data_IF_782246464461
#
_entry.id   IF_782246464461
#
_cell.length_a   1.000
_cell.length_b   1.000
_cell.length_c   1.000
_cell.angle_alpha   90.00
_cell.angle_beta   90.00
_cell.angle_gamma   90.00
#
_symmetry.space_group_name_H-M   'P 1'
#
loop_
_entity.id
_entity.type
_entity.pdbx_description
1 polymer ?
#
# COMPACT_ATOMS: atom_id res chain seq x y z
N UNK A 1 43.68 84.88 21.17
CA UNK A 1 43.79 83.41 20.80
C UNK A 1 42.23 83.12 20.50
N UNK A 2 41.50 82.97 19.78
CA UNK A 2 40.17 82.28 19.38
C UNK A 2 39.86 80.87 20.12
N UNK A 3 38.97 80.91 20.90
CA UNK A 3 38.89 79.76 21.84
C UNK A 3 38.06 78.95 21.09
N UNK A 4 38.87 77.07 20.93
CA UNK A 4 38.95 76.13 20.04
C UNK A 4 37.81 75.50 20.82
N UNK A 5 37.47 75.26 22.38
CA UNK A 5 36.31 75.02 22.58
C UNK A 5 34.93 74.98 22.33
N UNK A 6 34.92 75.52 21.65
CA UNK A 6 33.04 75.70 20.87
C UNK A 6 33.33 74.69 20.12
N UNK A 7 34.17 74.61 18.80
CA UNK A 7 33.92 73.87 17.82
C UNK A 7 34.46 72.84 18.29
N UNK A 8 35.30 72.49 19.14
CA UNK A 8 35.14 71.09 20.01
C UNK A 8 33.84 70.47 20.08
N UNK A 9 33.60 71.33 20.73
CA UNK A 9 31.78 70.95 21.62
C UNK A 9 30.67 70.30 20.30
N UNK A 10 31.13 71.56 19.25
CA UNK A 10 30.13 71.42 18.00
C UNK A 10 30.46 69.93 16.94
N UNK A 11 31.33 69.52 17.32
CA UNK A 11 32.04 68.44 16.73
C UNK A 11 31.64 67.26 17.71
N UNK A 12 31.68 67.12 18.38
CA UNK A 12 30.83 66.04 19.27
C UNK A 12 29.69 66.11 19.34
N UNK A 13 28.93 67.01 19.39
CA UNK A 13 27.52 67.06 19.18
C UNK A 13 27.27 66.67 17.72
N UNK A 14 27.96 66.73 16.24
CA UNK A 14 27.36 66.59 15.84
C UNK A 14 27.72 65.48 15.29
N UNK A 15 29.12 64.78 15.64
CA UNK A 15 29.63 63.03 15.69
C UNK A 15 28.64 62.15 16.75
N UNK A 16 27.94 62.56 18.01
CA UNK A 16 27.15 61.94 18.73
C UNK A 16 25.41 62.24 17.65
N UNK A 17 24.79 62.96 16.99
CA UNK A 17 23.59 63.08 16.13
C UNK A 17 24.00 62.00 15.11
N UNK A 18 24.95 61.73 14.42
CA UNK A 18 25.20 61.03 12.70
C UNK A 18 25.63 59.46 13.29
N UNK A 19 25.57 59.30 15.44
CA UNK A 19 25.61 58.02 15.30
C UNK A 19 24.17 57.19 15.76
N UNK A 20 23.28 57.65 14.37
CA UNK A 20 21.92 57.03 14.46
C UNK A 20 22.32 55.39 14.39
N UNK A 21 21.23 54.81 15.16
CA UNK A 21 21.66 53.65 14.92
C UNK A 21 21.25 53.15 13.94
N UNK A 22 22.57 52.77 12.47
CA UNK A 22 21.94 52.25 11.13
C UNK A 22 21.08 50.58 11.14
N UNK A 23 20.39 50.44 11.31
CA UNK A 23 19.26 49.26 11.17
C UNK A 23 19.72 48.48 10.01
N UNK A 24 20.96 47.35 10.51
CA UNK A 24 20.92 46.67 9.24
C UNK A 24 20.06 46.15 8.62
N UNK A 25 19.35 46.16 7.69
CA UNK A 25 17.95 45.69 6.86
C UNK A 25 18.72 43.91 6.32
N UNK A 26 18.63 42.81 7.18
CA UNK A 26 18.90 41.45 6.73
C UNK A 26 17.98 41.52 5.51
N UNK A 27 18.64 41.33 3.95
CA UNK A 27 17.75 40.95 3.03
C UNK A 27 18.38 39.18 2.66
N UNK A 28 17.19 38.48 2.76
CA UNK A 28 17.07 36.93 2.62
C UNK A 28 17.69 36.71 0.92
N UNK A 29 19.11 36.53 1.11
CA UNK A 29 20.09 36.05 0.03
C UNK A 29 19.09 34.70 -0.60
N UNK A 30 18.94 34.98 -1.80
CA UNK A 30 18.78 33.96 -3.08
C UNK A 30 19.98 33.64 -3.98
N UNK A 31 20.71 32.33 -3.88
CA UNK A 31 21.99 31.99 -4.68
C UNK A 31 21.91 31.20 -5.59
N UNK A 32 20.23 31.04 -5.92
CA UNK A 32 19.78 30.61 -7.46
C UNK A 32 19.29 31.70 -8.18
N UNK A 33 19.39 31.60 -9.37
CA UNK A 33 18.37 32.80 -10.10
C UNK A 33 17.12 32.34 -10.03
N UNK A 34 16.70 31.34 -10.35
CA UNK A 34 15.46 30.32 -10.53
C UNK A 34 14.72 30.67 -9.30
N UNK A 35 13.43 31.39 -8.83
CA UNK A 35 12.26 31.21 -8.54
C UNK A 35 11.87 29.83 -7.88
N UNK A 36 12.05 29.36 -6.26
CA UNK A 36 11.08 27.88 -6.61
C UNK A 36 10.01 28.25 -5.34
N UNK A 37 8.87 27.70 -5.75
CA UNK A 37 7.70 27.82 -5.18
C UNK A 37 8.32 27.20 -3.56
N UNK A 38 8.20 27.78 -2.65
CA UNK A 38 8.28 27.49 -1.01
C UNK A 38 7.16 26.52 -1.03
N UNK A 39 7.93 25.35 -0.16
CA UNK A 39 6.60 24.00 0.30
C UNK A 39 5.95 24.48 1.44
N UNK A 40 4.86 24.81 0.87
CA UNK A 40 3.52 25.08 1.91
C UNK A 40 2.88 23.72 2.73
N UNK A 41 2.29 24.14 4.07
CA UNK A 41 1.43 22.86 4.86
C UNK A 41 0.50 22.78 3.72
N UNK A 42 0.37 21.35 3.45
CA UNK A 42 -0.30 20.66 2.45
C UNK A 42 -1.73 19.76 3.45
N UNK A 43 -2.52 20.15 3.80
CA UNK A 43 -3.56 19.74 4.84
C UNK A 43 -4.31 18.33 4.20
N UNK A 44 -4.65 17.41 5.25
CA UNK A 44 -5.07 16.18 4.42
C UNK A 44 -6.79 16.77 4.28
N UNK A 45 -7.29 16.05 3.35
CA UNK A 45 -8.63 15.69 2.97
C UNK A 45 -9.71 15.95 4.30
N UNK A 46 -10.17 16.89 4.56
CA UNK A 46 -11.07 16.75 5.40
C UNK A 46 -13.18 16.95 4.96
N UNK A 47 -13.56 15.98 4.52
CA UNK A 47 -15.18 16.32 3.87
C UNK A 47 -16.25 16.58 4.97
N UNK A 48 -17.00 17.30 4.74
CA UNK A 48 -18.26 17.51 5.80
C UNK A 48 -18.88 16.45 5.30
N UNK A 49 -19.25 15.79 4.55
CA UNK A 49 -20.07 14.59 4.36
C UNK A 49 -19.27 13.62 3.80
N UNK A 50 -19.73 12.09 3.79
CA UNK A 50 -19.81 11.13 2.99
C UNK A 50 -20.42 11.36 2.18
N UNK A 51 -19.13 10.88 0.55
CA UNK A 51 -19.51 10.95 -0.60
C UNK A 51 -20.83 9.59 -0.90
N UNK A 52 -20.79 8.54 -0.22
CA UNK A 52 -21.69 7.60 -0.35
C UNK A 52 -22.14 7.55 1.23
N UNK A 53 -23.78 7.11 1.16
CA UNK A 53 -23.87 6.71 2.28
C UNK A 53 -23.97 5.29 2.99
N UNK A 54 -23.75 4.43 2.68
CA UNK A 54 -22.93 3.43 3.17
C UNK A 54 -21.65 3.26 2.45
N UNK A 55 -20.80 2.40 3.30
CA UNK A 55 -19.46 2.32 3.19
C UNK A 55 -19.57 0.61 1.85
N UNK A 56 -18.70 0.61 0.58
CA UNK A 56 -19.10 -0.42 -0.03
C UNK A 56 -18.71 -1.76 0.85
N UNK A 57 -19.40 -2.80 0.69
CA UNK A 57 -19.99 -3.94 1.10
C UNK A 57 -18.24 -4.40 0.75
N UNK A 58 -17.37 -4.27 1.57
CA UNK A 58 -15.63 -4.54 1.08
C UNK A 58 -15.44 -5.59 -0.23
N UNK A 59 -14.30 -6.60 0.00
CA UNK A 59 -14.16 -7.36 -1.25
C UNK A 59 -14.97 -7.99 -1.10
N UNK A 60 -15.61 -8.02 -2.33
CA UNK A 60 -16.74 -8.76 -2.82
C UNK A 60 -16.33 -10.62 -3.66
N UNK A 61 -14.92 -10.84 -3.77
CA UNK A 61 -14.48 -12.05 -3.58
C UNK A 61 -14.43 -12.65 -1.91
N UNK A 62 -15.57 -13.20 -1.67
CA UNK A 62 -15.36 -14.26 -0.32
C UNK A 62 -14.86 -15.15 -0.89
N UNK A 63 -14.80 -16.36 0.02
CA UNK A 63 -14.32 -17.29 0.11
C UNK A 63 -14.79 -18.39 -0.67
N UNK A 64 -16.23 -18.60 -1.04
CA UNK A 64 -16.85 -19.81 -1.75
C UNK A 64 -17.02 -19.06 -2.85
N UNK A 65 -16.86 -18.01 -3.14
CA UNK A 65 -16.64 -17.43 -4.72
C UNK A 65 -15.25 -17.41 -5.17
N UNK A 66 -14.70 -16.95 -4.44
CA UNK A 66 -13.18 -18.03 -4.88
C UNK A 66 -12.83 -19.33 -5.41
N UNK A 67 -13.22 -20.37 -4.13
CA UNK A 67 -13.47 -21.58 -4.74
C UNK A 67 -14.71 -22.18 -5.64
N UNK A 68 -14.56 -22.23 -6.35
CA UNK A 68 -16.42 -22.50 -7.29
C UNK A 68 -16.33 -24.31 -7.04
N UNK A 69 -15.81 -25.27 -7.79
CA UNK A 69 -15.88 -26.11 -7.27
C UNK A 69 -14.76 -27.05 -7.70
N UNK A 70 -14.40 -28.61 -7.08
CA UNK A 70 -13.22 -29.04 -7.63
C UNK A 70 -13.05 -29.89 -9.43
N UNK A 71 -12.12 -30.18 -9.58
CA UNK A 71 -12.14 -31.11 -10.87
C UNK A 71 -11.90 -32.25 -10.64
N UNK A 72 -13.06 -32.89 -10.90
CA UNK A 72 -13.01 -34.61 -10.52
C UNK A 72 -12.47 -35.35 -12.25
N UNK A 73 -11.57 -34.73 -13.17
CA UNK A 73 -11.18 -35.37 -14.34
C UNK A 73 -10.10 -36.47 -13.78
N UNK A 74 -9.81 -37.51 -14.29
CA UNK A 74 -8.58 -38.30 -14.16
C UNK A 74 -7.53 -37.80 -13.78
N UNK A 75 -7.11 -36.97 -15.00
CA UNK A 75 -6.01 -36.30 -14.43
C UNK A 75 -5.54 -35.41 -13.23
N UNK A 76 -6.79 -34.96 -12.68
CA UNK A 76 -7.00 -34.36 -11.17
C UNK A 76 -6.82 -35.55 -10.07
N UNK A 77 -7.66 -36.89 -10.67
CA UNK A 77 -7.49 -37.71 -9.37
C UNK A 77 -6.04 -38.15 -9.40
N UNK A 78 -5.24 -38.51 -10.22
CA UNK A 78 -4.20 -39.09 -10.06
C UNK A 78 -3.34 -37.37 -9.56
N UNK A 79 -3.41 -36.43 -9.70
CA UNK A 79 -2.87 -35.45 -8.53
C UNK A 79 -2.98 -35.83 -7.14
N UNK A 80 -4.66 -35.85 -6.83
CA UNK A 80 -4.71 -36.28 -5.44
C UNK A 80 -3.44 -37.57 -5.08
N UNK A 81 -3.64 -38.42 -5.51
CA UNK A 81 -2.91 -39.73 -5.20
C UNK A 81 -1.35 -39.56 -5.06
N UNK A 82 -0.92 -38.88 -6.17
CA UNK A 82 0.32 -39.09 -6.89
C UNK A 82 1.37 -37.71 -5.80
N UNK A 83 0.89 -36.71 -5.94
CA UNK A 83 1.55 -35.48 -5.84
C UNK A 83 0.97 -34.48 -4.58
N UNK A 84 0.12 -35.22 -3.67
CA UNK A 84 -0.92 -34.50 -2.72
C UNK A 84 -1.04 -33.33 -2.80
N UNK A 85 -1.94 -32.98 -4.45
CA UNK A 85 -2.63 -31.84 -4.60
C UNK A 85 -3.88 -32.11 -5.15
N UNK A 86 -4.45 -31.00 -4.78
CA UNK A 86 -5.91 -31.12 -4.92
C UNK A 86 -6.14 -30.05 -6.22
N UNK A 87 -7.04 -30.22 -6.93
CA UNK A 87 -7.46 -29.06 -8.36
C UNK A 87 -8.94 -28.26 -8.41
N UNK A 88 -8.87 -27.41 -8.08
CA UNK A 88 -10.13 -26.22 -8.00
C UNK A 88 -10.28 -25.46 -9.37
N UNK A 89 -11.67 -25.14 -9.84
CA UNK A 89 -12.14 -24.15 -10.46
C UNK A 89 -11.97 -22.83 -9.62
N UNK A 90 -12.25 -21.83 -10.27
CA UNK A 90 -11.61 -20.60 -9.05
C UNK A 90 -11.91 -19.28 -10.04
N UNK A 91 -12.27 -18.57 -9.63
CA UNK A 91 -12.47 -16.87 -10.17
C UNK A 91 -11.83 -16.50 -10.96
N UNK A 92 -11.64 -15.65 -11.75
CA UNK A 92 -10.87 -15.31 -13.01
C UNK A 92 -9.88 -14.41 -11.99
N UNK A 93 -10.52 -13.26 -11.32
CA UNK A 93 -9.90 -12.38 -10.35
C UNK A 93 -9.02 -12.53 -9.04
N UNK A 94 -9.15 -14.35 -8.65
CA UNK A 94 -8.93 -14.69 -7.31
C UNK A 94 -7.04 -14.88 -7.97
N UNK A 95 -6.46 -14.13 -6.68
CA UNK A 95 -4.76 -14.12 -6.64
C UNK A 95 -4.46 -15.73 -5.98
N UNK A 96 -2.97 -15.68 -6.32
CA UNK A 96 -3.02 -16.99 -5.29
C UNK A 96 -2.54 -17.07 -3.59
N UNK A 97 -2.43 -16.09 -3.55
CA UNK A 97 -2.75 -15.85 -1.86
C UNK A 97 -3.93 -16.34 -0.99
N UNK A 98 -5.16 -15.48 -1.93
CA UNK A 98 -6.58 -15.60 -2.00
C UNK A 98 -7.19 -16.99 -1.66
N UNK A 99 -6.29 -17.68 -2.92
CA UNK A 99 -7.03 -18.92 -3.06
C UNK A 99 -6.10 -19.59 -2.10
N UNK A 100 -5.47 -19.90 -1.78
CA UNK A 100 -4.68 -20.19 -0.41
C UNK A 100 -5.31 -19.78 1.40
N UNK A 101 -5.64 -18.58 1.45
CA UNK A 101 -6.57 -18.47 2.45
C UNK A 101 -7.98 -18.97 2.45
N UNK A 102 -8.50 -18.98 1.04
CA UNK A 102 -9.42 -19.79 1.19
C UNK A 102 -9.99 -20.89 1.38
N UNK A 103 -8.89 -21.82 0.66
CA UNK A 103 -8.57 -22.94 0.96
C UNK A 103 -8.69 -23.39 2.51
N UNK A 104 -7.82 -22.57 3.19
CA UNK A 104 -7.17 -22.56 4.32
C UNK A 104 -8.56 -22.50 5.17
N UNK A 105 -9.35 -22.29 4.89
CA UNK A 105 -10.63 -21.34 5.78
C UNK A 105 -11.99 -22.07 5.31
N UNK A 106 -11.28 -22.80 4.32
CA UNK A 106 -13.08 -24.03 3.76
C UNK A 106 -12.72 -24.86 4.44
N UNK A 107 -11.66 -25.52 4.52
CA UNK A 107 -11.26 -27.20 4.13
C UNK A 107 -10.23 -27.44 5.60
N UNK A 108 -9.76 -25.83 6.64
CA UNK A 108 -9.09 -25.95 7.41
C UNK A 108 -7.42 -26.91 7.29
N UNK A 109 -6.97 -26.48 6.09
CA UNK A 109 -5.87 -27.69 5.16
C UNK A 109 -5.11 -26.35 5.07
N UNK A 110 -3.42 -26.56 5.21
CA UNK A 110 -2.53 -25.21 5.07
C UNK A 110 -1.98 -26.19 3.25
N UNK A 111 -2.03 -25.17 2.54
CA UNK A 111 -1.15 -25.09 1.79
C UNK A 111 0.17 -24.72 1.34
N UNK A 112 1.29 -26.24 0.80
CA UNK A 112 2.43 -25.52 0.50
C UNK A 112 2.78 -24.03 -0.80
N UNK A 113 2.13 -24.75 -1.68
CA UNK A 113 2.41 -24.05 -2.88
C UNK A 113 0.98 -23.40 -3.81
N UNK A 114 0.51 -22.83 -4.33
CA UNK A 114 -0.84 -22.68 -5.38
C UNK A 114 -0.09 -22.26 -7.05
N UNK A 115 -0.33 -22.81 -7.90
CA UNK A 115 -0.09 -23.10 -9.41
C UNK A 115 -1.53 -22.83 -9.68
N UNK A 116 -1.97 -21.98 -10.72
CA UNK A 116 -2.57 -21.52 -11.54
C UNK A 116 -2.78 -21.39 -13.44
N UNK A 117 -3.67 -22.04 -14.06
CA UNK A 117 -4.01 -21.27 -15.05
C UNK A 117 -5.32 -21.08 -15.71
N UNK A 118 -5.62 -20.05 -16.90
CA UNK A 118 -6.63 -19.93 -17.49
C UNK A 118 -6.80 -21.09 -18.58
N UNK A 119 -7.88 -21.91 -18.20
CA UNK A 119 -8.82 -22.49 -19.16
C UNK A 119 -8.65 -21.78 -20.21
N UNK A 120 -8.70 -23.10 -21.76
CA UNK A 120 -9.59 -22.09 -22.87
C UNK A 120 -10.92 -21.66 -22.78
N UNK A 121 -12.18 -22.76 -21.67
CA UNK A 121 -13.36 -22.59 -21.33
C UNK A 121 -13.18 -21.21 -20.42
N UNK A 122 -12.17 -20.40 -20.55
CA UNK A 122 -12.13 -18.62 -20.22
C UNK A 122 -12.31 -18.90 -18.03
N UNK A 123 -12.26 -20.22 -17.77
CA UNK A 123 -12.08 -20.25 -16.05
C UNK A 123 -10.86 -20.45 -15.93
N UNK A 124 -10.60 -20.18 -14.26
CA UNK A 124 -9.25 -20.36 -13.99
C UNK A 124 -9.28 -21.86 -13.64
N UNK A 125 -8.58 -22.51 -13.62
CA UNK A 125 -7.75 -24.11 -12.84
C UNK A 125 -6.46 -23.44 -11.92
N UNK A 126 -7.08 -23.55 -10.75
CA UNK A 126 -5.86 -23.98 -9.60
C UNK A 126 -5.44 -25.47 -9.15
N UNK A 127 -4.53 -25.50 -8.90
CA UNK A 127 -3.30 -26.73 -8.48
C UNK A 127 -3.10 -26.22 -7.18
N UNK A 128 -3.38 -26.86 -6.02
CA UNK A 128 -3.16 -26.55 -4.57
C UNK A 128 -2.66 -27.34 -3.83
N UNK A 129 -1.14 -27.36 -3.86
CA UNK A 129 -0.34 -28.30 -2.83
C UNK A 129 -0.57 -28.27 -1.57
N UNK A 130 -0.73 -29.15 -1.01
CA UNK A 130 -1.05 -29.40 0.83
C UNK A 130 0.64 -29.69 1.12
N UNK A 131 0.35 -29.08 2.52
CA UNK A 131 1.72 -29.77 2.87
C UNK A 131 1.45 -30.83 4.08
N UNK A 132 2.91 -31.67 4.29
CA UNK A 132 2.91 -33.12 4.01
C UNK A 132 2.15 -33.27 5.86
N UNK A 133 1.87 -32.53 6.12
CA UNK A 133 0.54 -32.51 7.74
C UNK A 133 -0.47 -33.31 7.15
N UNK A 134 -0.76 -32.70 5.78
CA UNK A 134 -2.42 -33.07 5.27
C UNK A 134 -2.46 -34.11 4.50
N UNK A 135 -3.24 -34.84 4.25
CA UNK A 135 -3.40 -36.59 3.02
C UNK A 135 -4.33 -35.57 2.14
N UNK A 136 -4.24 -35.50 0.95
CA UNK A 136 -5.13 -34.60 -0.40
C UNK A 136 -6.21 -36.02 -0.59
N UNK A 137 -6.16 -36.95 -0.13
CA UNK A 137 -6.98 -38.07 -0.38
C UNK A 137 -8.23 -38.00 0.74
N UNK A 138 -7.65 -37.64 2.40
CA UNK A 138 -8.45 -37.88 3.72
C UNK A 138 -9.10 -36.42 2.96
N UNK A 139 -8.68 -35.25 2.86
CA UNK A 139 -9.44 -34.26 2.08
C UNK A 139 -10.61 -34.41 1.13
N UNK A 140 -10.07 -35.13 0.33
CA UNK A 140 -10.98 -35.27 -0.82
C UNK A 140 -12.40 -36.00 -0.63
N UNK A 141 -12.31 -37.09 0.15
CA UNK A 141 -13.35 -38.00 1.03
C UNK A 141 -14.45 -37.25 1.68
N UNK A 142 -13.62 -36.09 2.50
CA UNK A 142 -14.34 -34.77 3.52
C UNK A 142 -15.28 -33.97 2.94
N UNK A 143 -14.39 -33.71 1.25
CA UNK A 143 -15.23 -32.64 0.19
C UNK A 143 -16.39 -33.66 -0.35
N UNK A 144 -16.27 -35.12 -0.42
CA UNK A 144 -17.10 -35.64 -1.12
C UNK A 144 -16.90 -36.22 -2.96
N UNK A 145 -15.78 -35.96 -3.46
CA UNK A 145 -14.93 -36.11 -4.31
C UNK A 145 -14.63 -37.71 -5.10
N UNK A 146 -14.17 -38.22 -4.40
CA UNK A 146 -14.00 -39.67 -4.54
C UNK A 146 -15.29 -40.17 -3.52
#
# INVERSE_FOLDING_TARGET
MAPKGDKAKKAEKAAKAVKGTVSKKARKVRTKVRFYRPKTLIKARDPKYPRKSVESRGDKLDKYRIIQCPVTTESAMKKIEEINTLVFLVDLKATKPKIKEAVKQLYDVKCAKVNTLIRPDGKKKAYVRLTQDYDALDVANRIGII
#
